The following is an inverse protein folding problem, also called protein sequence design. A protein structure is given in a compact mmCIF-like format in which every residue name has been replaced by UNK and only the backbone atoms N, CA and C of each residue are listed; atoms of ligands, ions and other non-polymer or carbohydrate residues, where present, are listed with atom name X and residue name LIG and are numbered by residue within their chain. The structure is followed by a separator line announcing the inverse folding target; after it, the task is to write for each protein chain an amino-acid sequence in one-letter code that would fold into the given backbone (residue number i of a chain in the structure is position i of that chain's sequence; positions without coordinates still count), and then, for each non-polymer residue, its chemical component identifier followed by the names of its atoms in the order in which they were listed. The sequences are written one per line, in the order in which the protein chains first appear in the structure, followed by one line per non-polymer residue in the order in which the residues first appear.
data_IF_023964517662
#
_entry.id   IF_023964517662
#
_cell.length_a   1.000
_cell.length_b   1.000
_cell.length_c   1.000
_cell.angle_alpha   90.00
_cell.angle_beta   90.00
_cell.angle_gamma   90.00
#
_symmetry.space_group_name_H-M   'P 1'
#
loop_
_entity.id
_entity.type
_entity.pdbx_description
1 polymer ?
#
# COMPACT_ATOMS: atom_id res chain seq x y z
N UNK A 1 14.01 -18.44 -2.15
CA UNK A 1 14.20 -17.27 -3.57
C UNK A 1 13.79 -16.12 -3.36
N UNK A 2 15.08 -15.34 -3.95
CA UNK A 2 14.20 -13.88 -3.94
C UNK A 2 13.71 -13.92 -5.06
N UNK A 3 12.54 -13.25 -4.67
CA UNK A 3 11.27 -12.98 -5.63
C UNK A 3 11.55 -11.81 -6.73
N UNK A 4 11.46 -12.40 -8.03
CA UNK A 4 12.10 -11.11 -9.29
C UNK A 4 11.62 -9.60 -8.95
N UNK A 5 12.22 -9.03 -8.96
CA UNK A 5 12.02 -7.71 -8.73
C UNK A 5 11.02 -7.18 -9.44
N UNK A 6 10.63 -7.72 -10.94
CA UNK A 6 9.75 -7.37 -11.90
C UNK A 6 8.54 -8.29 -11.49
N UNK A 7 8.13 -8.89 -10.74
CA UNK A 7 7.33 -8.89 -10.52
C UNK A 7 6.10 -8.77 -9.30
N UNK A 8 6.88 -7.63 -8.95
CA UNK A 8 6.37 -6.39 -7.54
C UNK A 8 5.34 -5.60 -8.33
N UNK A 9 4.06 -5.33 -8.07
CA UNK A 9 3.14 -4.14 -8.88
C UNK A 9 3.96 -2.59 -8.41
N UNK A 10 3.52 -2.29 -9.47
CA UNK A 10 3.65 -0.90 -9.91
C UNK A 10 2.57 -0.12 -8.72
N UNK A 11 3.39 1.40 -8.13
CA UNK A 11 1.93 1.92 -7.18
C UNK A 11 0.88 2.44 -7.93
N UNK A 12 0.88 2.56 -9.17
CA UNK A 12 -0.66 2.96 -10.52
C UNK A 12 -1.38 1.44 -9.91
N UNK A 13 -0.52 0.14 -10.05
CA UNK A 13 -1.17 -1.43 -10.03
C UNK A 13 -1.95 -1.59 -8.77
N UNK A 14 -0.66 -0.86 -7.42
CA UNK A 14 -1.22 -1.60 -6.63
C UNK A 14 -2.71 -0.24 -6.29
N UNK A 15 -2.17 0.52 -6.21
CA UNK A 15 -3.37 1.76 -5.95
C UNK A 15 -4.45 1.20 -6.57
N UNK A 16 -4.72 0.75 -7.58
CA UNK A 16 -6.40 0.58 -8.74
C UNK A 16 -6.48 -1.16 -8.58
N UNK A 17 -5.56 -1.78 -7.99
CA UNK A 17 -6.50 -2.74 -6.63
C UNK A 17 -6.96 -2.69 -5.45
N UNK A 18 -5.93 -1.90 -5.04
CA UNK A 18 -6.97 -1.75 -3.65
C UNK A 18 -8.19 -1.17 -3.94
N UNK A 19 -8.00 0.21 -4.59
CA UNK A 19 -9.69 0.94 -4.71
C UNK A 19 -10.49 0.18 -5.54
N UNK A 20 -10.43 -1.02 -6.67
CA UNK A 20 -10.92 -1.64 -7.10
C UNK A 20 -11.59 -3.09 -6.82
N UNK A 21 -11.39 -3.86 -6.28
CA UNK A 21 -11.44 -5.05 -5.64
C UNK A 21 -11.62 -4.81 -4.21
N UNK A 22 -11.06 -4.35 -3.23
CA UNK A 22 -11.01 -4.17 -1.52
C UNK A 22 -11.50 -3.15 -1.54
N UNK A 23 -12.24 -1.96 -2.17
CA UNK A 23 -12.96 -0.66 -1.75
C UNK A 23 -11.88 0.33 -0.94
N UNK A 24 -10.65 0.01 -0.85
CA UNK A 24 -9.91 1.07 -0.47
C UNK A 24 -9.58 2.74 -1.22
N UNK A 25 -9.47 3.34 -0.21
CA UNK A 25 -9.68 4.78 -1.01
C UNK A 25 -8.27 5.73 -0.29
N UNK A 26 -7.48 6.68 -1.45
CA UNK A 26 -6.27 6.99 -0.94
C UNK A 26 -6.61 8.33 -0.87
N UNK A 27 -6.22 8.71 0.36
CA UNK A 27 -6.23 10.01 1.12
C UNK A 27 -4.91 10.53 1.76
N UNK A 28 -5.18 11.88 2.25
CA UNK A 28 -4.33 12.41 2.79
C UNK A 28 -4.66 13.21 3.99
N UNK A 29 -3.40 12.94 4.96
CA UNK A 29 -3.84 13.62 6.31
C UNK A 29 -2.92 14.57 6.53
N UNK A 30 -3.26 15.91 6.81
CA UNK A 30 -2.13 16.76 7.16
C UNK A 30 -1.71 16.69 8.64
N UNK A 31 -0.40 16.33 8.90
CA UNK A 31 0.33 16.24 10.50
C UNK A 31 1.01 17.30 10.43
N UNK A 32 0.53 18.06 11.94
CA UNK A 32 1.47 18.62 12.25
C UNK A 32 2.19 17.85 13.42
N UNK A 33 2.99 18.52 13.43
CA UNK A 33 4.46 18.02 13.89
C UNK A 33 4.36 19.21 15.30
N UNK A 34 4.35 18.48 16.96
CA UNK A 34 4.42 19.81 17.47
C UNK A 34 6.15 20.51 17.33
N UNK A 35 6.41 21.90 17.52
CA UNK A 35 7.16 22.54 17.38
C UNK A 35 7.30 22.73 15.49
N UNK A 36 6.56 22.52 14.59
CA UNK A 36 7.22 22.95 13.07
C UNK A 36 5.30 23.71 12.62
N UNK A 37 5.90 25.04 12.05
CA UNK A 37 4.63 25.46 12.09
C UNK A 37 4.02 25.50 10.72
N UNK A 38 4.24 24.26 10.23
CA UNK A 38 4.04 23.75 8.71
C UNK A 38 3.56 22.55 8.96
N UNK A 39 2.56 22.43 8.36
CA UNK A 39 1.45 20.85 8.14
C UNK A 39 2.70 20.43 7.05
N UNK A 40 2.46 18.91 6.88
CA UNK A 40 2.62 18.52 5.94
C UNK A 40 1.80 16.97 5.05
N UNK A 41 1.53 16.95 3.87
CA UNK A 41 0.73 16.09 3.65
C UNK A 41 0.82 14.85 3.77
N UNK A 42 0.18 13.65 4.24
CA UNK A 42 0.63 12.20 4.50
C UNK A 42 -0.38 11.50 4.03
N UNK A 43 0.66 10.68 2.92
CA UNK A 43 -0.39 9.51 1.77
C UNK A 43 -0.88 8.90 2.47
N UNK A 44 -2.19 8.09 2.97
CA UNK A 44 -2.31 6.98 3.06
C UNK A 44 -3.85 6.05 2.17
N UNK A 45 -3.56 4.96 2.65
CA UNK A 45 -4.89 4.00 2.12
C UNK A 45 -5.91 3.66 3.30
N UNK A 46 -7.19 4.12 3.37
CA UNK A 46 -7.95 3.50 4.05
C UNK A 46 -9.20 2.53 3.31
N UNK A 47 -9.25 1.56 4.82
CA UNK A 47 -10.44 0.49 3.82
C UNK A 47 -11.57 0.84 4.97
N UNK A 48 -12.75 0.49 4.70
CA UNK A 48 -13.92 0.31 5.67
C UNK A 48 -14.62 -0.79 5.79
N UNK A 49 -14.74 -1.56 6.64
CA UNK A 49 -14.94 -3.09 6.83
C UNK A 49 -15.97 -3.27 7.98
N UNK A 50 -17.25 -2.99 7.56
CA UNK A 50 -18.45 -2.60 8.16
C UNK A 50 -18.32 -0.95 9.58
N UNK A 51 -18.14 -1.92 10.70
CA UNK A 51 -18.17 -0.45 11.79
C UNK A 51 -16.11 -0.13 12.42
N UNK A 52 -15.48 -1.22 11.56
CA UNK A 52 -14.33 -1.30 11.67
C UNK A 52 -13.36 0.03 10.28
N UNK A 53 -12.60 1.15 10.85
CA UNK A 53 -12.06 1.89 9.77
C UNK A 53 -10.29 1.18 9.74
N UNK A 54 -9.43 0.94 8.90
CA UNK A 54 -8.15 0.04 8.79
C UNK A 54 -7.62 1.51 7.94
N UNK A 55 -6.46 1.70 8.44
CA UNK A 55 -5.53 2.46 7.73
C UNK A 55 -4.01 2.00 7.55
N UNK A 56 -3.23 2.49 6.38
CA UNK A 56 -1.89 2.28 6.17
C UNK A 56 -1.83 3.66 5.68
N UNK A 57 -0.70 4.45 6.67
CA UNK A 57 0.06 5.19 5.95
C UNK A 57 1.41 4.86 5.19
N UNK A 58 1.29 5.50 3.79
CA UNK A 58 2.23 4.91 3.03
C UNK A 58 3.47 6.00 2.77
N UNK A 59 4.74 5.70 2.60
CA UNK A 59 5.75 6.78 1.77
C UNK A 59 6.49 6.05 0.66
N UNK A 60 5.81 6.46 -0.06
CA UNK A 60 5.44 6.23 -2.08
C UNK A 60 6.78 6.90 -2.16
N UNK A 61 7.44 6.86 -3.63
CA UNK A 61 8.17 7.56 -4.36
C UNK A 61 6.95 8.65 -5.13
N UNK A 62 7.40 9.84 -5.42
CA UNK A 62 6.50 10.57 -6.21
C UNK A 62 5.95 9.86 -7.66
N UNK A 63 6.27 8.55 -8.20
CA UNK A 63 6.42 8.36 -9.41
C UNK A 63 5.37 6.78 -9.43
N UNK A 64 4.00 7.42 -10.10
CA UNK A 64 3.57 6.02 -10.24
C UNK A 64 4.00 4.85 -10.92
N UNK A 65 4.41 4.72 -10.91
CA UNK A 65 5.47 3.93 -12.19
C UNK A 65 6.50 3.13 -11.69
N UNK A 66 6.77 3.65 -10.47
CA UNK A 66 8.00 3.30 -9.55
C UNK A 66 7.32 2.15 -8.69
N UNK A 67 8.37 0.60 -8.36
CA UNK A 67 7.80 -0.67 -8.23
C UNK A 67 7.81 -0.70 -6.69
N UNK A 68 6.62 -0.68 -6.03
CA UNK A 68 6.41 -1.17 -4.70
C UNK A 68 7.47 -1.88 -4.03
N UNK A 69 8.34 -1.47 -2.89
CA UNK A 69 9.13 -2.54 -2.35
C UNK A 69 8.07 -3.68 -1.51
N UNK A 70 8.92 -4.58 -1.62
CA UNK A 70 7.73 -5.93 -1.11
C UNK A 70 7.38 -5.80 0.46
N UNK A 71 8.13 -5.00 1.56
CA UNK A 71 8.10 -4.55 2.49
C UNK A 71 6.92 -3.65 3.23
N UNK A 72 6.99 -2.46 1.72
CA UNK A 72 6.06 -1.62 1.88
C UNK A 72 4.37 -2.75 1.66
N UNK A 73 4.39 -3.40 0.39
CA UNK A 73 3.20 -4.09 -0.40
C UNK A 73 2.93 -5.39 1.12
N UNK A 74 3.77 -5.69 2.07
CA UNK A 74 3.41 -6.50 3.13
C UNK A 74 2.86 -5.68 3.98
N UNK A 75 3.69 -4.70 4.37
CA UNK A 75 2.76 -3.58 5.63
C UNK A 75 1.51 -3.03 5.40
N UNK A 76 1.40 -3.09 4.21
CA UNK A 76 -0.13 -2.14 3.48
C UNK A 76 -1.03 -3.81 3.56
N UNK A 77 -0.53 -5.12 3.26
CA UNK A 77 -1.36 -5.89 3.10
C UNK A 77 -1.99 -6.43 4.24
N UNK A 78 -1.06 -6.15 5.76
CA UNK A 78 -1.15 -6.54 7.03
C UNK A 78 -2.13 -5.61 7.52
N UNK A 79 -1.74 -4.43 7.61
CA UNK A 79 -2.86 -3.19 7.92
C UNK A 79 -3.91 -3.11 7.69
N UNK A 80 -4.72 -3.53 6.10
CA UNK A 80 -5.63 -3.11 5.60
C UNK A 80 -6.31 -4.82 5.31
N UNK A 81 -5.96 -5.82 6.16
CA UNK A 81 -6.63 -6.90 6.08
C UNK A 81 -6.72 -7.65 4.93
N UNK A 82 -5.85 -7.50 4.01
CA UNK A 82 -5.86 -8.11 2.49
C UNK A 82 -4.66 -9.34 2.55
N UNK A 83 -5.64 -10.35 1.37
CA UNK A 83 -4.85 -11.76 1.66
C UNK A 83 -3.67 -11.01 0.68
N UNK A 84 -2.36 -11.45 0.91
CA UNK A 84 -0.82 -11.25 -0.24
C UNK A 84 -1.23 -12.12 -1.45
N UNK A 85 -1.57 -13.56 -0.94
CA UNK A 85 -1.78 -14.41 -2.02
C UNK A 85 -2.61 -13.62 -3.39
N UNK A 86 -3.50 -12.71 -3.54
CA UNK A 86 -3.85 -11.61 -4.37
C UNK A 86 -2.92 -11.25 -5.13
N UNK A 87 -2.02 -10.76 -4.87
CA UNK A 87 -0.74 -9.86 -5.41
C UNK A 87 -0.08 -11.14 -7.14
N UNK A 88 -0.47 -12.57 -6.73
CA UNK A 88 -0.08 -13.48 -7.52
C UNK A 88 1.53 -13.40 -7.19
N UNK A 89 2.22 -12.85 -5.88
CA UNK A 89 3.77 -13.22 -5.70
C UNK A 89 4.25 -14.84 -5.36
N UNK A 90 3.74 -15.34 -6.60
CA UNK A 90 4.39 -17.20 -6.69
C UNK A 90 5.92 -17.18 -6.95
N UNK A 91 5.86 -17.00 -5.89
CA UNK A 91 7.51 -17.64 -5.29
C UNK A 91 6.65 -19.60 -5.74
N UNK A 92 7.20 -19.15 -7.25
CA UNK A 92 7.37 -20.56 -7.89
C UNK A 92 8.44 -21.22 -7.08
N UNK A 93 7.94 -22.14 -5.98
CA UNK A 93 9.03 -23.35 -5.66
C UNK A 93 8.88 -24.19 -6.50
N UNK A 94 9.17 -24.16 -7.28
CA UNK A 94 9.67 -24.85 -8.79
C UNK A 94 10.40 -26.10 -7.81
N UNK A 95 10.10 -27.35 -8.14
CA UNK A 95 10.60 -28.52 -7.69
C UNK A 95 11.87 -28.66 -8.08
#
# INVERSE_FOLDING_TARGET
MPIPFAQLPTFAELKHMLTSKYGCEFREISVHLDGVSDSYPVPYFERKMGDKILQCVVVFPNDETERVALTNLRSICVRLEIPLADFHLDIDSSK
#
